data_IF_282225032780
#
_entry.id   IF_282225032780
#
_cell.length_a   1.000
_cell.length_b   1.000
_cell.length_c   1.000
_cell.angle_alpha   90.00
_cell.angle_beta   90.00
_cell.angle_gamma   90.00
#
_symmetry.space_group_name_H-M   'P 1'
#
loop_
_entity.id
_entity.type
_entity.pdbx_description
1 polymer ?
#
# COMPACT_ATOMS: atom_id res chain seq x y z
N UNK A 1 -11.66 0.64 -1.52
CA UNK A 1 -11.73 -0.74 -0.72
C UNK A 1 -13.18 -1.30 -0.04
N UNK A 2 -13.86 -2.22 -0.29
CA UNK A 2 -14.95 -2.57 -0.18
C UNK A 2 -15.41 -3.37 0.94
N UNK A 3 -14.50 -4.72 1.60
CA UNK A 3 -14.73 -5.38 2.26
C UNK A 3 -13.09 -5.95 2.92
N UNK A 4 -13.23 -6.73 4.17
CA UNK A 4 -12.23 -7.37 4.47
C UNK A 4 -11.00 -8.21 3.86
N UNK A 5 -11.51 -8.68 2.42
CA UNK A 5 -10.94 -9.38 1.58
C UNK A 5 -9.90 -8.21 0.80
N UNK A 6 -10.51 -6.97 0.56
CA UNK A 6 -9.98 -5.75 -0.25
C UNK A 6 -8.80 -5.58 0.78
N UNK A 7 -9.09 -5.76 2.24
CA UNK A 7 -7.80 -4.94 2.92
C UNK A 7 -6.83 -6.18 2.93
N UNK A 8 -6.84 -7.62 3.07
CA UNK A 8 -6.00 -8.33 2.42
C UNK A 8 -5.24 -8.47 0.95
N UNK A 9 -5.98 -7.93 -0.20
CA UNK A 9 -5.38 -7.73 -1.38
C UNK A 9 -4.33 -6.58 -1.04
N UNK A 10 -4.95 -5.41 -0.87
CA UNK A 10 -4.12 -4.23 -0.28
C UNK A 10 -2.40 -4.80 0.26
N UNK A 11 -2.85 -5.17 1.50
CA UNK A 11 -1.50 -5.51 2.35
C UNK A 11 -0.74 -6.56 1.54
N UNK A 12 -0.93 -7.70 0.86
CA UNK A 12 0.05 -8.23 -0.26
C UNK A 12 0.69 -7.66 -1.30
N UNK A 13 -0.27 -6.58 -1.85
CA UNK A 13 0.10 -5.64 -2.60
C UNK A 13 1.31 -4.67 -1.96
N UNK A 14 1.19 -4.34 -0.89
CA UNK A 14 1.97 -3.25 -0.51
C UNK A 14 3.13 -4.88 -0.01
N UNK A 15 3.10 -6.03 0.57
CA UNK A 15 4.34 -6.69 0.47
C UNK A 15 5.10 -7.08 -0.88
N UNK A 16 4.24 -6.97 -2.05
CA UNK A 16 4.96 -7.15 -3.04
C UNK A 16 5.49 -5.84 -3.61
N UNK A 17 5.19 -4.80 -3.37
CA UNK A 17 5.85 -3.62 -4.19
C UNK A 17 6.81 -2.94 -3.00
N UNK A 18 7.15 -3.12 -1.70
CA UNK A 18 7.87 -3.26 -0.43
C UNK A 18 8.36 -4.02 0.37
N UNK A 19 9.17 -5.06 -0.36
CA UNK A 19 9.46 -6.83 0.41
C UNK A 19 9.97 -6.13 1.89
N UNK A 20 10.53 -4.92 2.37
CA UNK A 20 10.87 -4.57 3.87
C UNK A 20 9.49 -3.93 4.39
N UNK A 21 8.50 -4.00 3.78
CA UNK A 21 6.99 -3.25 4.50
C UNK A 21 6.91 -4.58 5.91
N UNK A 22 6.97 -3.53 6.98
CA UNK A 22 6.40 -4.08 8.46
C UNK A 22 5.31 -3.02 8.91
N UNK A 23 4.51 -3.79 10.29
CA UNK A 23 3.38 -3.60 10.55
C UNK A 23 1.99 -2.64 9.14
N UNK A 24 2.06 -3.64 8.66
CA UNK A 24 0.81 -3.09 7.21
C UNK A 24 -0.40 -3.42 8.29
N UNK A 25 -1.20 -2.44 7.52
CA UNK A 25 -2.54 -2.71 8.50
C UNK A 25 -2.90 -1.68 7.19
N UNK A 26 -4.57 -1.88 7.17
CA UNK A 26 -5.18 -2.07 5.79
C UNK A 26 -6.97 -1.86 6.34
N UNK A 27 -7.62 -0.66 6.09
CA UNK A 27 -8.66 -0.62 6.74
C UNK A 27 -9.90 0.07 5.45
N UNK A 28 -11.04 -1.04 4.89
CA UNK A 28 -11.83 -0.63 4.17
C UNK A 28 -12.91 0.23 4.47
N UNK A 29 -13.12 0.28 6.14
CA UNK A 29 -13.88 1.37 6.71
C UNK A 29 -13.51 2.79 6.25
N UNK A 30 -12.12 2.96 6.41
CA UNK A 30 -10.93 4.41 6.28
C UNK A 30 -10.87 4.68 5.13
N UNK A 31 -10.82 3.54 3.98
CA UNK A 31 -9.95 3.89 2.75
C UNK A 31 -8.78 3.74 2.82
N UNK A 32 -7.98 3.81 3.84
CA UNK A 32 -6.16 3.69 3.82
C UNK A 32 -5.75 2.21 4.56
N UNK A 33 -4.88 2.63 3.55
CA UNK A 33 -3.56 1.59 4.31
C UNK A 33 -1.72 2.47 4.54
N UNK A 34 -1.38 1.46 5.77
CA UNK A 34 -0.41 2.43 6.61
C UNK A 34 0.74 1.04 6.64
N UNK A 35 1.74 1.55 6.46
CA UNK A 35 3.03 0.39 6.55
C UNK A 35 4.35 1.42 7.44
N UNK A 36 5.03 0.20 8.20
CA UNK A 36 6.37 1.05 8.37
C UNK A 36 7.60 0.60 7.12
N UNK A 37 8.87 1.20 6.64
CA UNK A 37 9.36 0.47 5.80
C UNK A 37 10.82 1.31 6.73
N UNK A 38 11.60 0.37 6.91
CA UNK A 38 13.59 0.57 7.37
C UNK A 38 14.30 0.96 6.53
N UNK A 39 13.72 1.11 5.13
CA UNK A 39 14.44 1.91 4.30
C UNK A 39 14.22 3.29 3.82
N UNK A 40 15.19 3.71 2.95
CA UNK A 40 15.23 5.20 3.05
C UNK A 40 14.70 5.44 0.89
N UNK A 41 13.44 4.95 0.94
CA UNK A 41 13.06 5.02 -0.43
C UNK A 41 12.25 6.69 -0.80
N UNK A 42 12.46 7.26 -1.52
CA UNK A 42 12.25 7.92 -2.31
C UNK A 42 10.74 8.07 -2.52
N UNK A 43 10.04 8.99 -2.14
CA UNK A 43 8.39 9.27 -2.23
C UNK A 43 8.24 8.42 -3.74
N UNK A 44 8.80 9.49 -4.66
CA UNK A 44 8.72 9.12 -6.07
C UNK A 44 8.52 7.72 -6.31
N UNK A 45 9.99 6.81 -6.11
CA UNK A 45 10.03 5.65 -6.19
C UNK A 45 8.97 4.82 -5.41
N UNK A 46 8.86 5.25 -3.98
CA UNK A 46 7.74 3.96 -3.33
C UNK A 46 6.43 4.40 -4.25
N UNK A 47 6.01 5.77 -4.53
CA UNK A 47 4.65 6.07 -5.02
C UNK A 47 4.42 4.88 -6.96
N UNK A 48 5.17 5.17 -7.41
CA UNK A 48 5.75 4.20 -8.74
C UNK A 48 5.38 2.34 -8.26
N UNK A 49 6.44 2.14 -7.11
CA UNK A 49 5.70 0.82 -6.72
C UNK A 49 5.23 0.41 -6.30
N UNK A 50 3.89 1.12 -5.23
CA UNK A 50 2.81 0.79 -5.26
C UNK A 50 1.99 1.00 -6.15
N UNK A 51 1.75 1.81 -7.49
CA UNK A 51 1.33 1.93 -8.53
C UNK A 51 1.17 0.59 -9.28
N UNK A 52 2.48 -0.50 -9.41
CA UNK A 52 2.74 -0.98 -10.14
C UNK A 52 1.99 -1.96 -9.70
N UNK A 53 2.04 -2.62 -8.47
CA UNK A 53 1.50 -3.80 -7.51
C UNK A 53 -0.14 -3.39 -7.75
N UNK A 54 -0.63 -1.98 -7.11
CA UNK A 54 -2.26 -1.84 -6.75
C UNK A 54 -2.91 -1.46 -8.20
N UNK A 55 -2.55 -0.92 -9.17
CA UNK A 55 -3.39 -0.30 -10.05
C UNK A 55 -3.95 -1.53 -10.76
N UNK A 56 -3.06 -2.64 -10.61
CA UNK A 56 -3.68 -3.77 -11.74
C UNK A 56 -4.44 -4.70 -11.49
N UNK A 57 -4.88 -4.80 -9.75
CA UNK A 57 -6.26 -5.01 -8.97
C UNK A 57 -7.19 -3.95 -8.35
N UNK A 58 -7.49 -3.24 -9.48
CA UNK A 58 -8.57 -2.43 -9.84
C UNK A 58 -8.52 -1.68 -8.89
N UNK A 59 -7.64 -1.17 -7.67
CA UNK A 59 -7.70 0.11 -6.90
C UNK A 59 -7.00 0.98 -7.64
N UNK A 60 -7.26 2.17 -6.83
CA UNK A 60 -6.71 3.87 -7.10
C UNK A 60 -5.95 4.43 -6.03
N UNK A 61 -4.46 4.86 -6.36
CA UNK A 61 -3.64 5.09 -4.78
C UNK A 61 -4.48 6.79 -5.40
N UNK A 62 -4.96 7.54 -4.26
CA UNK A 62 -5.24 8.76 -4.31
C UNK A 62 -3.86 9.76 -3.65
N UNK A 63 -3.96 9.84 -2.57
CA UNK A 63 -2.43 10.63 -2.17
C UNK A 63 -1.93 9.42 -1.43
N UNK A 64 -0.83 9.80 -0.90
CA UNK A 64 0.48 9.26 0.27
C UNK A 64 0.95 10.01 1.17
N UNK A 65 0.98 9.68 2.26
CA UNK A 65 2.17 10.85 3.03
C UNK A 65 2.80 10.02 3.70
N UNK A 66 4.19 10.35 3.69
CA UNK A 66 5.06 9.63 4.29
C UNK A 66 5.41 10.87 5.59
N UNK A 67 5.97 10.04 6.85
CA UNK A 67 6.10 10.96 8.06
C UNK A 67 7.76 10.44 8.57
#
# INVERSE_FOLDING_TARGET
>A
MQCGMCESHIKDAIRQAVPGAARITASHVKGEASFIIPDEISGDDLETALHRSIDPLGYRLNYMTTK
#
